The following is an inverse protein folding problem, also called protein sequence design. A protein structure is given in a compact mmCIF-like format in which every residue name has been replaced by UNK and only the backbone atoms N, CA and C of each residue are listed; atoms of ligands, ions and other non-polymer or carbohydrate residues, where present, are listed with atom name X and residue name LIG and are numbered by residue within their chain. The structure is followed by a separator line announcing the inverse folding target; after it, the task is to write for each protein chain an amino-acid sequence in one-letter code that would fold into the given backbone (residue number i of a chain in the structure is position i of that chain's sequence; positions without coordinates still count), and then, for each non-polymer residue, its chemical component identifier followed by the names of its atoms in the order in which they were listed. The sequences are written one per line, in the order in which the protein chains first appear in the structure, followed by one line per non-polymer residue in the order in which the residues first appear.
data_IF_827395354307
#
_entry.id   IF_827395354307
#
_cell.length_a   1.000
_cell.length_b   1.000
_cell.length_c   1.000
_cell.angle_alpha   90.00
_cell.angle_beta   90.00
_cell.angle_gamma   90.00
#
_symmetry.space_group_name_H-M   'P 1'
#
loop_
_entity.id
_entity.type
_entity.pdbx_description
1 polymer ?
#
# COMPACT_ATOMS: atom_id res chain seq x y z
N UNK A 1 -67.74 7.62 -10.79
CA UNK A 1 -67.43 6.55 -11.81
C UNK A 1 -65.86 6.52 -11.66
N UNK A 2 -65.19 5.64 -11.31
CA UNK A 2 -63.62 6.08 -11.00
C UNK A 2 -63.12 4.67 -12.31
N UNK A 3 -62.41 5.35 -13.84
CA UNK A 3 -62.03 4.60 -14.13
C UNK A 3 -61.07 3.76 -14.14
N UNK A 4 -61.20 2.34 -13.72
CA UNK A 4 -59.97 1.59 -13.30
C UNK A 4 -58.86 1.34 -14.45
N UNK A 5 -57.92 2.37 -14.45
CA UNK A 5 -57.08 2.50 -15.35
C UNK A 5 -56.25 0.61 -15.64
N UNK A 6 -56.46 0.57 -17.14
CA UNK A 6 -55.84 -1.03 -17.32
C UNK A 6 -54.68 -0.98 -17.28
N UNK A 7 -53.25 -1.47 -16.47
CA UNK A 7 -52.14 -1.46 -16.63
C UNK A 7 -51.72 -2.02 -17.79
N UNK A 8 -50.89 -1.68 -18.73
CA UNK A 8 -50.59 -2.65 -19.51
C UNK A 8 -49.39 -3.72 -18.86
N UNK A 9 -49.30 -4.49 -19.27
CA UNK A 9 -48.43 -5.79 -19.16
C UNK A 9 -47.04 -5.73 -19.06
N UNK A 10 -46.76 -4.68 -19.75
CA UNK A 10 -45.39 -3.71 -19.67
C UNK A 10 -45.04 -3.18 -18.61
N UNK A 11 -46.07 -2.42 -17.34
CA UNK A 11 -45.99 -1.56 -16.37
C UNK A 11 -46.18 -2.64 -15.79
N UNK A 12 -46.62 -3.69 -15.49
CA UNK A 12 -46.66 -4.26 -14.07
C UNK A 12 -44.92 -5.11 -14.46
N UNK A 13 -44.36 -5.43 -15.62
CA UNK A 13 -43.37 -6.42 -15.72
C UNK A 13 -42.38 -5.80 -15.21
N UNK A 14 -42.15 -4.23 -15.65
CA UNK A 14 -41.21 -2.68 -14.85
C UNK A 14 -41.11 -2.65 -13.72
N UNK A 15 -42.39 -2.67 -12.80
CA UNK A 15 -42.64 -2.21 -11.78
C UNK A 15 -42.21 -3.90 -10.77
N UNK A 16 -42.10 -4.63 -11.16
CA UNK A 16 -41.76 -6.00 -11.14
C UNK A 16 -39.89 -6.28 -11.09
N UNK A 17 -38.95 -5.90 -12.29
CA UNK A 17 -38.09 -5.39 -12.42
C UNK A 17 -37.86 -4.41 -11.16
N UNK A 18 -38.01 -3.04 -11.33
CA UNK A 18 -37.77 -2.23 -10.51
C UNK A 18 -37.39 -2.64 -9.13
N UNK A 19 -38.84 -3.22 -8.36
CA UNK A 19 -38.73 -4.44 -7.01
C UNK A 19 -37.85 -5.03 -7.12
N UNK A 20 -37.34 -5.54 -7.95
CA UNK A 20 -36.61 -6.62 -7.88
C UNK A 20 -34.73 -6.28 -7.56
N UNK A 21 -34.97 -5.29 -8.71
CA UNK A 21 -33.23 -4.44 -8.37
C UNK A 21 -33.31 -3.48 -7.31
N UNK A 22 -34.23 -3.42 -6.76
CA UNK A 22 -34.31 -2.55 -5.30
C UNK A 22 -33.88 -3.49 -4.10
N UNK A 23 -34.83 -4.70 -4.00
CA UNK A 23 -34.28 -5.48 -3.06
C UNK A 23 -33.03 -6.24 -2.92
N UNK A 24 -32.64 -6.90 -4.28
CA UNK A 24 -31.04 -6.88 -4.79
C UNK A 24 -30.45 -5.78 -3.85
N UNK A 25 -30.13 -4.87 -4.16
CA UNK A 25 -29.44 -4.03 -3.65
C UNK A 25 -29.67 -3.72 -2.39
N UNK A 26 -30.90 -4.00 -1.69
CA UNK A 26 -30.26 -3.71 -0.12
C UNK A 26 -29.81 -5.28 0.38
N UNK A 27 -29.25 -6.29 -0.31
CA UNK A 27 -29.16 -7.71 -0.02
C UNK A 27 -27.01 -7.19 -0.06
N UNK A 28 -27.15 -6.23 -0.87
CA UNK A 28 -25.68 -6.22 -1.00
C UNK A 28 -24.93 -5.34 0.11
N UNK A 29 -24.33 -6.35 1.21
CA UNK A 29 -23.39 -6.14 2.45
C UNK A 29 -21.91 -5.09 2.18
N UNK A 30 -21.71 -4.23 2.29
CA UNK A 30 -20.69 -3.47 2.49
C UNK A 30 -19.30 -4.47 2.34
N UNK A 31 -18.03 -4.85 1.15
CA UNK A 31 -17.14 -5.61 1.01
C UNK A 31 -16.35 -4.79 2.03
N UNK A 32 -15.33 -5.60 3.52
CA UNK A 32 -14.97 -4.78 4.75
C UNK A 32 -13.24 -4.74 4.24
N UNK A 33 -12.85 -4.07 4.17
CA UNK A 33 -11.38 -3.66 4.18
C UNK A 33 -10.56 -3.65 5.84
N UNK A 34 -10.09 -3.95 6.32
CA UNK A 34 -9.34 -3.66 7.95
C UNK A 34 -7.87 -3.51 8.00
N UNK A 35 -7.87 -2.78 8.34
CA UNK A 35 -6.29 -2.36 8.81
C UNK A 35 -5.76 -3.29 9.76
N UNK A 36 -5.90 -3.60 10.82
CA UNK A 36 -6.01 -4.83 11.85
C UNK A 36 -6.09 -6.16 12.50
N UNK A 37 -6.54 -6.90 10.98
CA UNK A 37 -6.64 -7.93 10.86
C UNK A 37 -5.26 -8.25 9.67
N UNK A 38 -5.38 -9.40 9.63
CA UNK A 38 -4.47 -10.69 8.75
C UNK A 38 -5.80 -10.97 7.87
N UNK A 39 -6.64 -10.16 7.29
CA UNK A 39 -7.42 -10.89 6.07
C UNK A 39 -6.77 -10.05 4.67
N UNK A 40 -6.40 -11.12 3.54
CA UNK A 40 -6.49 -10.55 2.43
C UNK A 40 -7.77 -9.53 1.57
N UNK A 41 -7.42 -8.37 1.72
CA UNK A 41 -8.21 -7.65 0.94
C UNK A 41 -8.17 -6.71 -0.06
N UNK A 42 -6.47 -7.15 -0.49
CA UNK A 42 -6.54 -6.43 -1.74
C UNK A 42 -4.55 -5.87 -1.55
N UNK A 43 -4.00 -5.56 -2.68
CA UNK A 43 -2.70 -4.93 -2.23
C UNK A 43 -2.58 -3.74 -1.40
N UNK A 44 -1.75 -3.81 -0.26
CA UNK A 44 -1.93 -3.05 0.92
C UNK A 44 -1.44 -1.56 0.43
N UNK A 45 -0.61 -1.59 -0.46
CA UNK A 45 -0.27 -0.11 -1.02
C UNK A 45 -1.15 0.84 -2.03
N UNK A 46 -2.15 0.06 -2.46
CA UNK A 46 -3.33 0.35 -3.25
C UNK A 46 -4.30 1.02 -2.23
N UNK A 47 -4.35 0.12 -1.59
CA UNK A 47 -6.25 0.44 -0.11
C UNK A 47 -5.64 1.11 0.55
N UNK A 48 -4.00 0.94 1.78
CA UNK A 48 -3.87 1.83 2.77
C UNK A 48 -2.77 3.05 2.34
N UNK A 49 -2.22 2.57 2.02
CA UNK A 49 -0.77 3.67 1.59
C UNK A 49 -1.50 4.96 1.14
N UNK A 50 -2.67 4.79 0.44
CA UNK A 50 -2.94 6.51 -0.42
C UNK A 50 -2.23 6.56 -1.67
N UNK A 51 -1.45 6.10 -1.96
CA UNK A 51 -1.33 6.59 -3.62
C UNK A 51 -0.81 4.61 -4.24
N UNK A 52 -1.64 4.49 -5.30
CA UNK A 52 -1.90 3.41 -5.97
C UNK A 52 -0.43 3.59 -6.92
N UNK A 53 0.38 3.89 -7.30
CA UNK A 53 1.21 4.03 -8.05
C UNK A 53 3.15 3.60 -7.64
N UNK A 54 2.82 2.99 -6.08
CA UNK A 54 3.71 2.54 -5.15
C UNK A 54 3.93 1.01 -6.22
N UNK A 55 2.81 0.25 -6.86
CA UNK A 55 2.98 -0.80 -7.15
C UNK A 55 2.25 -1.15 -8.91
N UNK A 56 2.88 -1.57 -9.75
CA UNK A 56 4.46 -1.42 -9.89
C UNK A 56 5.44 -1.04 -9.45
N UNK A 57 6.31 -1.15 -8.93
CA UNK A 57 7.52 -0.07 -8.38
C UNK A 57 8.30 0.88 -9.62
N UNK A 58 8.44 1.82 -10.25
CA UNK A 58 8.90 2.49 -11.06
C UNK A 58 9.76 1.87 -11.52
N UNK A 59 10.62 1.35 -10.86
CA UNK A 59 12.04 0.60 -11.50
C UNK A 59 12.36 -0.75 -10.78
N UNK A 60 12.79 -1.72 -11.54
CA UNK A 60 13.70 -2.48 -10.73
C UNK A 60 14.93 -2.40 -9.93
N UNK A 61 15.13 -3.39 -9.02
CA UNK A 61 16.65 -2.91 -8.27
C UNK A 61 17.74 -2.69 -9.11
N UNK A 62 17.56 -3.95 -10.24
CA UNK A 62 18.69 -3.61 -11.63
C UNK A 62 18.46 -2.54 -12.14
N UNK A 63 17.71 -2.04 -12.26
CA UNK A 63 17.52 -0.44 -13.16
C UNK A 63 17.70 0.78 -12.06
N UNK A 64 17.71 0.47 -11.01
CA UNK A 64 17.81 1.08 -9.99
C UNK A 64 19.65 1.33 -10.14
N UNK A 65 20.01 0.32 -9.60
CA UNK A 65 21.47 0.36 -9.79
C UNK A 65 22.31 0.95 -10.70
N UNK A 66 22.17 0.51 -12.42
CA UNK A 66 22.42 0.71 -13.59
C UNK A 66 21.86 2.59 -13.49
N UNK A 67 21.38 3.17 -12.78
CA UNK A 67 20.96 4.53 -12.82
C UNK A 67 21.27 5.13 -11.43
N UNK A 68 22.72 4.19 -10.78
CA UNK A 68 22.86 4.78 -9.49
C UNK A 68 22.48 5.55 -8.47
N UNK A 69 21.03 5.21 -8.32
CA UNK A 69 19.86 6.02 -7.58
C UNK A 69 20.05 4.65 -6.41
N UNK A 70 19.53 5.45 -5.04
CA UNK A 70 19.78 4.60 -3.71
C UNK A 70 18.18 3.97 -4.18
N UNK A 71 18.27 2.56 -3.48
CA UNK A 71 16.97 1.88 -3.28
C UNK A 71 16.53 1.50 -2.27
N UNK A 72 14.94 2.32 -1.51
CA UNK A 72 14.04 1.55 -0.65
C UNK A 72 13.59 0.57 -0.88
N UNK A 73 14.04 -0.76 -0.55
CA UNK A 73 13.05 -2.15 -0.55
C UNK A 73 12.36 -2.28 0.90
N UNK A 74 10.89 -2.47 0.38
CA UNK A 74 9.47 -2.78 1.55
C UNK A 74 9.51 -3.95 1.18
N UNK A 75 9.47 -4.98 2.00
CA UNK A 75 9.20 -6.25 1.83
C UNK A 75 8.06 -6.39 3.16
N UNK A 76 6.65 -6.73 2.45
CA UNK A 76 4.93 -6.91 2.61
C UNK A 76 4.90 -8.39 2.55
N UNK A 77 3.49 -8.56 2.92
CA UNK A 77 2.21 -9.55 2.87
C UNK A 77 1.21 -8.92 2.60
N UNK A 78 0.40 -9.23 1.68
CA UNK A 78 -0.88 -8.46 1.34
C UNK A 78 -1.66 -8.64 2.56
N UNK A 79 -1.85 -9.87 3.64
CA UNK A 79 -2.65 -10.36 4.69
C UNK A 79 -1.84 -10.14 5.57
N UNK A 80 -1.51 -9.24 5.78
CA UNK A 80 -0.37 -9.09 7.16
C UNK A 80 -0.54 -7.44 7.76
N UNK A 81 -1.30 -7.32 8.81
CA UNK A 81 -2.03 -6.01 9.61
C UNK A 81 -0.59 -5.42 9.66
N UNK A 82 0.56 -6.02 10.03
CA UNK A 82 1.94 -5.01 10.29
C UNK A 82 2.20 -4.41 9.30
N UNK A 83 1.99 -5.18 8.01
CA UNK A 83 2.00 -4.53 6.41
C UNK A 83 1.34 -3.41 6.27
N UNK A 84 -0.03 -3.89 6.34
CA UNK A 84 -1.00 -2.77 5.96
C UNK A 84 -0.60 -1.34 6.94
N UNK A 85 -0.48 -1.79 8.70
CA UNK A 85 -0.20 -0.54 9.13
C UNK A 85 1.19 0.12 8.72
N UNK A 86 1.69 -0.19 8.11
CA UNK A 86 3.26 0.53 7.51
C UNK A 86 3.20 1.16 6.22
N UNK A 87 2.43 1.07 5.53
CA UNK A 87 1.69 0.97 3.89
C UNK A 87 1.65 2.86 3.85
N UNK A 88 1.10 3.18 4.92
CA UNK A 88 1.05 4.46 4.85
C UNK A 88 2.20 5.44 5.03
N UNK A 89 3.28 5.20 5.84
CA UNK A 89 4.53 5.37 6.32
C UNK A 89 5.25 5.24 4.81
N UNK A 90 5.49 4.30 4.46
CA UNK A 90 5.91 4.64 2.86
C UNK A 90 5.46 5.29 1.69
N UNK A 91 4.42 5.76 1.69
CA UNK A 91 4.15 6.61 0.93
C UNK A 91 4.07 8.02 1.09
N UNK A 92 4.41 8.34 2.61
CA UNK A 92 4.48 9.48 3.15
C UNK A 92 6.16 9.76 2.72
N UNK A 93 7.17 8.61 2.95
CA UNK A 93 8.60 8.44 2.39
C UNK A 93 8.89 8.96 1.08
N UNK A 94 7.66 8.10 0.37
CA UNK A 94 7.81 8.43 -1.21
C UNK A 94 7.41 10.12 -1.67
N UNK A 95 6.47 10.50 -0.74
CA UNK A 95 6.33 12.08 -0.90
C UNK A 95 7.22 13.00 -0.73
N UNK A 96 8.29 12.62 -0.16
CA UNK A 96 9.45 13.51 0.13
C UNK A 96 10.38 13.21 -0.82
N UNK A 97 10.84 11.47 -1.19
CA UNK A 97 12.06 11.48 -1.94
C UNK A 97 11.80 10.41 -3.12
N UNK A 98 10.57 10.65 -3.84
CA UNK A 98 10.10 9.62 -5.38
C UNK A 98 10.68 10.38 -6.58
N UNK A 99 11.74 11.73 -6.07
CA UNK A 99 12.70 11.86 -7.43
C UNK A 99 13.97 11.74 -7.35
N UNK A 100 14.43 11.09 -6.30
CA UNK A 100 16.06 11.05 -5.82
C UNK A 100 16.19 9.89 -5.31
N UNK A 101 15.38 8.98 -4.80
CA UNK A 101 15.23 7.25 -5.16
C UNK A 101 14.24 6.50 -5.59
N UNK A 102 14.47 5.25 -5.29
CA UNK A 102 13.52 4.13 -5.76
C UNK A 102 12.92 3.61 -5.00
N UNK A 103 11.64 3.46 -4.76
CA UNK A 103 11.17 2.81 -3.69
C UNK A 103 10.65 1.63 -4.58
N UNK A 104 10.95 0.68 -3.87
CA UNK A 104 10.64 -1.19 -4.66
C UNK A 104 9.78 -1.69 -3.42
N UNK A 105 8.30 -1.72 -2.93
CA UNK A 105 7.58 -2.59 -2.72
C UNK A 105 8.01 -4.03 -3.18
N UNK A 106 7.76 -4.56 -2.05
CA UNK A 106 8.47 -6.47 -2.24
C UNK A 106 7.45 -7.30 -1.91
N UNK A 107 5.92 -7.58 -2.61
CA UNK A 107 5.08 -8.75 -1.98
C UNK A 107 6.08 -9.64 -1.74
N UNK A 108 6.20 -10.27 -0.44
CA UNK A 108 6.90 -11.81 0.06
C UNK A 108 6.99 -12.70 -1.31
N UNK A 109 5.55 -13.12 -1.61
CA UNK A 109 4.84 -14.46 -1.96
C UNK A 109 5.22 -14.20 -3.56
N UNK A 110 5.75 -13.10 -4.16
CA UNK A 110 6.83 -12.47 -5.66
C UNK A 110 8.23 -13.30 -5.42
N UNK A 111 8.57 -13.44 -4.60
CA UNK A 111 9.91 -13.37 -4.28
C UNK A 111 10.37 -14.89 -5.23
N UNK A 112 11.19 -15.55 -5.95
CA UNK A 112 11.68 -16.62 -6.98
C UNK A 112 12.09 -17.56 -5.66
N UNK A 113 11.37 -18.51 -5.35
CA UNK A 113 12.43 -19.45 -4.72
C UNK A 113 13.64 -20.31 -5.11
N UNK A 114 14.84 -19.59 -4.80
CA UNK A 114 16.25 -20.03 -5.37
C UNK A 114 16.88 -20.17 -4.14
N UNK A 115 18.19 -21.30 -4.56
CA UNK A 115 18.97 -21.54 -3.25
C UNK A 115 19.96 -20.90 -3.17
N UNK A 116 19.90 -19.72 -3.96
CA UNK A 116 20.89 -18.73 -4.06
C UNK A 116 20.44 -17.35 -4.73
N UNK A 117 20.28 -15.78 -4.06
CA UNK A 117 20.26 -14.62 -4.77
C UNK A 117 21.09 -14.18 -5.15
N UNK A 118 21.59 -13.18 -6.53
CA UNK A 118 22.97 -12.09 -6.73
C UNK A 118 22.16 -11.03 -5.96
N UNK A 119 23.68 -9.97 -5.60
CA UNK A 119 23.16 -8.78 -5.25
C UNK A 119 22.06 -8.03 -5.79
N UNK A 120 21.67 -8.06 -6.84
CA UNK A 120 20.70 -7.46 -8.11
C UNK A 120 19.50 -7.76 -7.89
N UNK A 121 19.25 -9.40 -7.60
CA UNK A 121 17.59 -9.46 -6.74
C UNK A 121 17.51 -8.94 -5.39
N UNK A 122 16.07 -9.23 -5.26
CA UNK A 122 15.58 -8.25 -4.31
C UNK A 122 15.51 -9.71 -2.80
N UNK A 123 15.34 -10.62 -3.17
CA UNK A 123 15.64 -11.86 -2.45
C UNK A 123 16.78 -11.95 -2.14
N UNK A 124 17.93 -11.13 -2.23
CA UNK A 124 19.30 -11.18 -1.52
C UNK A 124 19.53 -10.35 -0.12
N UNK A 125 18.24 -9.50 -0.33
CA UNK A 125 18.14 -8.89 1.04
C UNK A 125 16.94 -9.32 2.38
N UNK A 126 16.06 -9.81 1.42
CA UNK A 126 15.03 -10.24 2.29
C UNK A 126 15.70 -10.99 3.50
N UNK A 127 15.02 -10.96 4.93
CA UNK A 127 15.24 -11.49 6.14
C UNK A 127 14.47 -12.83 6.53
N UNK A 128 13.76 -12.68 5.84
CA UNK A 128 12.00 -13.78 6.59
C UNK A 128 11.67 -13.03 7.26
N UNK A 129 11.24 -11.79 7.68
CA UNK A 129 10.39 -11.42 8.45
C UNK A 129 9.60 -10.03 8.05
N UNK A 130 8.57 -9.76 7.99
CA UNK A 130 7.83 -8.94 7.25
C UNK A 130 6.90 -7.70 8.64
N UNK A 131 6.77 -6.71 8.53
CA UNK A 131 7.08 -5.63 7.25
C UNK A 131 9.38 -5.72 7.68
N UNK A 132 9.37 -5.47 6.76
CA UNK A 132 10.97 -5.32 6.40
C UNK A 132 11.27 -4.01 5.87
N UNK A 133 12.15 -2.90 5.65
CA UNK A 133 12.96 -2.10 5.22
C UNK A 133 14.11 -2.24 5.47
N UNK A 134 14.72 -2.19 3.67
CA UNK A 134 16.34 -2.16 3.48
C UNK A 134 16.47 -0.73 2.78
N UNK A 135 17.50 -0.02 3.24
CA UNK A 135 17.78 0.96 2.25
C UNK A 135 19.27 0.54 1.61
N UNK A 136 19.34 1.06 0.22
CA UNK A 136 20.80 0.82 -0.45
C UNK A 136 21.36 1.94 -0.98
N UNK A 137 22.20 2.29 -0.20
CA UNK A 137 23.09 3.67 -1.20
C UNK A 137 23.00 3.06 -2.90
N UNK A 138 23.55 4.26 -3.41
CA UNK A 138 23.62 4.29 -5.01
C UNK A 138 24.37 3.04 -5.22
N UNK A 139 25.48 3.10 -4.47
CA UNK A 139 26.79 1.52 -4.52
C UNK A 139 26.25 0.41 -4.28
N UNK A 140 24.48 0.49 -3.99
CA UNK A 140 24.18 -1.42 -3.39
C UNK A 140 24.24 -1.70 -2.04
N UNK A 141 25.39 -0.90 -1.64
CA UNK A 141 25.70 -1.22 0.41
C UNK A 141 24.05 -0.94 1.18
N UNK A 142 23.94 -2.03 1.74
CA UNK A 142 22.59 -1.32 3.16
C UNK A 142 23.26 -0.86 4.34
N UNK A 143 22.57 0.25 4.16
CA UNK A 143 23.10 1.38 4.81
C UNK A 143 21.55 1.31 6.26
N UNK A 144 20.70 0.59 6.29
CA UNK A 144 19.68 0.24 6.76
C UNK A 144 19.02 -1.09 6.39
N UNK A 145 18.41 -1.57 8.14
CA UNK A 145 17.95 -2.67 7.48
C UNK A 145 17.47 -3.08 9.20
N UNK A 146 15.48 -2.99 8.56
CA UNK A 146 15.19 -3.05 10.10
C UNK A 146 14.20 -3.96 9.62
N UNK A 147 13.40 -4.39 10.69
CA UNK A 147 11.97 -5.39 10.66
C UNK A 147 11.11 -4.64 11.58
N UNK A 148 9.97 -5.21 11.38
CA UNK A 148 8.92 -4.16 11.74
C UNK A 148 8.49 -2.61 11.06
N UNK A 149 7.59 -2.02 12.12
CA UNK A 149 7.02 -1.32 11.81
C UNK A 149 8.29 0.19 11.77
N UNK A 150 9.42 0.26 11.35
CA UNK A 150 10.15 1.30 10.90
C UNK A 150 9.76 2.39 11.23
N UNK A 151 10.48 3.62 11.88
CA UNK A 151 9.80 4.82 12.18
C UNK A 151 9.79 5.84 11.27
N UNK A 152 9.28 6.33 11.22
CA UNK A 152 9.19 7.51 9.57
C UNK A 152 10.37 8.34 9.78
N UNK A 153 10.83 8.81 11.36
CA UNK A 153 11.90 9.95 11.37
C UNK A 153 13.40 8.67 11.42
N UNK A 154 13.23 7.43 11.85
CA UNK A 154 14.54 6.55 11.69
C UNK A 154 15.08 6.32 9.93
N UNK A 155 13.99 6.28 9.06
CA UNK A 155 13.94 6.18 7.23
C UNK A 155 14.33 7.50 7.00
N UNK A 156 13.62 8.68 7.49
CA UNK A 156 13.52 10.01 7.17
C UNK A 156 15.36 10.53 7.02
N UNK A 157 15.91 10.49 8.38
CA UNK A 157 16.68 10.61 8.81
C UNK A 157 18.28 10.21 8.53
N UNK A 158 17.84 8.36 8.12
CA UNK A 158 19.22 7.96 6.85
C UNK A 158 19.12 8.45 5.20
N UNK A 159 17.81 8.96 4.89
CA UNK A 159 18.34 9.31 3.55
C UNK A 159 18.65 11.19 3.62
N UNK A 160 18.39 11.83 4.55
CA UNK A 160 18.92 12.97 4.79
C UNK A 160 20.10 12.84 5.68
N UNK A 161 20.76 11.81 6.23
CA UNK A 161 22.18 11.78 5.95
C UNK A 161 22.77 11.06 4.78
N UNK A 162 21.99 10.50 4.21
CA UNK A 162 23.03 9.87 2.81
C UNK A 162 22.74 11.40 1.77
N UNK A 163 22.08 11.94 2.03
CA UNK A 163 21.79 13.32 0.87
C UNK A 163 22.85 14.47 1.47
N UNK A 164 23.10 14.33 2.59
CA UNK A 164 24.17 15.55 3.57
C UNK A 164 22.99 16.90 3.62
N UNK A 165 21.45 16.69 4.26
CA UNK A 165 20.64 17.06 4.37
C UNK A 165 20.34 17.62 5.96
N UNK A 166 20.46 18.67 6.45
CA UNK A 166 20.10 18.83 7.80
C UNK A 166 18.89 18.62 8.56
N UNK A 167 19.14 17.96 9.64
CA UNK A 167 17.82 17.24 10.18
C UNK A 167 16.43 17.86 10.13
N UNK A 168 15.14 16.61 10.20
CA UNK A 168 13.87 17.79 9.82
C UNK A 168 13.46 18.08 10.92
N UNK A 169 13.19 19.07 11.44
CA UNK A 169 12.86 19.76 12.83
C UNK A 169 10.98 19.49 12.72
N UNK A 170 10.34 19.61 13.56
CA UNK A 170 8.88 19.89 13.95
C UNK A 170 7.85 18.45 14.58
N UNK A 171 7.33 18.29 15.38
CA UNK A 171 6.13 17.52 15.70
C UNK A 171 4.80 16.72 14.67
N UNK A 172 5.30 17.67 13.15
CA UNK A 172 4.49 17.42 11.96
C UNK A 172 5.08 15.62 11.50
N UNK A 173 6.08 15.01 12.35
CA UNK A 173 6.37 13.91 11.94
C UNK A 173 5.54 12.52 12.00
N UNK A 174 4.42 12.77 12.87
CA UNK A 174 3.31 11.98 13.49
C UNK A 174 2.18 12.56 13.10
N UNK A 175 1.73 12.24 11.86
CA UNK A 175 0.80 12.43 11.19
C UNK A 175 -0.45 11.30 11.56
N UNK A 176 -1.29 11.55 12.05
CA UNK A 176 -2.20 10.31 12.25
C UNK A 176 -2.04 9.08 10.83
N UNK A 177 -1.85 8.18 11.11
CA UNK A 177 -1.83 7.38 9.48
C UNK A 177 -3.60 7.69 9.12
N UNK A 178 -3.55 8.27 8.25
CA UNK A 178 -4.93 8.54 7.19
C UNK A 178 -5.02 7.62 6.73
N UNK A 179 -5.45 6.21 6.42
CA UNK A 179 -5.93 5.22 5.90
C UNK A 179 -7.60 6.29 4.78
N UNK A 180 -7.09 6.30 3.45
CA UNK A 180 -7.82 7.05 3.05
C UNK A 180 -9.65 6.03 2.72
N UNK A 181 -9.55 5.02 2.99
CA UNK A 181 -10.16 4.08 3.11
C UNK A 181 -10.95 3.99 4.29
N UNK A 182 -10.53 4.34 5.48
CA UNK A 182 -11.42 4.06 6.81
C UNK A 182 -11.75 5.80 7.44
N UNK A 183 -11.85 6.20 6.57
CA UNK A 183 -12.03 7.94 6.82
C UNK A 183 -13.05 8.15 5.81
N UNK A 184 -13.49 7.77 4.15
CA UNK A 184 -14.67 7.78 3.63
C UNK A 184 -15.73 7.04 4.01
N UNK A 185 -15.16 5.60 4.76
CA UNK A 185 -16.22 4.72 5.49
C UNK A 185 -16.77 4.92 6.97
N UNK A 186 -16.15 5.90 7.66
CA UNK A 186 -16.47 6.71 8.97
C UNK A 186 -16.37 5.62 10.09
N UNK A 187 -15.46 5.01 9.57
CA UNK A 187 -15.03 4.09 10.79
C UNK A 187 -13.52 3.82 11.47
N UNK A 188 -12.93 4.92 11.42
CA UNK A 188 -11.76 5.32 12.27
C UNK A 188 -12.05 5.92 13.81
N UNK A 189 -12.66 4.88 14.57
CA UNK A 189 -12.62 4.84 15.79
C UNK A 189 -11.53 4.34 16.67
#
# INVERSE_FOLDING_TARGET
MMQARHLSPKHILLSLLVILITTLSLCVTPAWASLNDDRYDGNVFVLYAGNGSLVPPRLSLQETRERELPAMLVFYADDSSDSKRFAPIVSEIQSYYEKVISIIPVAIDSIPQKKRYSKDEVGYYYGGKIPQTVILDAKGKVIFNEVGQSDFNDIDNTFRKLFDLPLREGENLKKPIQSFNEYNSGFAQ
#
